data_IF_859771957003
#
_entry.id   IF_859771957003
#
_cell.length_a   1.000
_cell.length_b   1.000
_cell.length_c   1.000
_cell.angle_alpha   90.00
_cell.angle_beta   90.00
_cell.angle_gamma   90.00
#
_symmetry.space_group_name_H-M   'P 1'
#
loop_
_entity.id
_entity.type
_entity.pdbx_description
1 polymer ?
#
# COMPACT_ATOMS: atom_id res chain seq x y z
N UNK A 1 61.27 -35.04 -14.87
CA UNK A 1 60.89 -35.77 -13.48
C UNK A 1 59.14 -35.46 -13.21
N UNK A 2 58.49 -36.15 -12.73
CA UNK A 2 57.41 -35.73 -12.05
C UNK A 2 56.55 -34.88 -12.46
N UNK A 3 55.47 -35.20 -13.37
CA UNK A 3 53.94 -35.32 -12.69
C UNK A 3 53.48 -34.94 -11.17
N UNK A 4 52.46 -34.29 -11.15
CA UNK A 4 51.00 -34.75 -10.42
C UNK A 4 50.28 -33.28 -10.41
N UNK A 5 49.12 -33.23 -10.89
CA UNK A 5 47.84 -33.65 -10.18
C UNK A 5 47.25 -32.56 -9.68
N UNK A 6 46.78 -31.98 -9.20
CA UNK A 6 44.95 -32.47 -8.84
C UNK A 6 44.39 -30.62 -8.85
N UNK A 7 43.13 -30.68 -9.59
CA UNK A 7 41.83 -29.97 -9.06
C UNK A 7 41.53 -30.24 -7.59
N UNK A 8 41.01 -29.23 -6.82
CA UNK A 8 39.74 -28.66 -6.07
C UNK A 8 40.00 -27.42 -5.06
N UNK A 9 39.05 -26.65 -4.69
CA UNK A 9 37.46 -27.04 -4.53
C UNK A 9 36.91 -25.25 -4.93
N UNK A 10 36.16 -25.23 -5.84
CA UNK A 10 35.26 -24.17 -5.85
C UNK A 10 34.18 -24.96 -4.86
N UNK A 11 33.35 -23.87 -4.06
CA UNK A 11 32.11 -24.71 -3.32
C UNK A 11 32.38 -24.60 -1.45
N UNK A 12 32.59 -23.67 -0.72
CA UNK A 12 31.88 -23.19 0.29
C UNK A 12 30.90 -21.85 0.60
N UNK A 13 29.99 -22.87 0.22
CA UNK A 13 28.52 -22.74 1.02
C UNK A 13 28.02 -21.25 1.42
N UNK A 14 27.18 -20.31 0.77
CA UNK A 14 26.32 -19.98 1.11
C UNK A 14 25.22 -20.59 2.03
N UNK A 15 25.76 -20.71 2.96
CA UNK A 15 24.58 -20.77 4.31
C UNK A 15 23.71 -19.21 4.63
N UNK A 16 22.83 -19.51 4.01
CA UNK A 16 22.08 -18.55 3.96
C UNK A 16 21.33 -18.92 5.85
N UNK A 17 21.25 -17.82 6.22
CA UNK A 17 20.53 -17.96 7.49
C UNK A 17 18.93 -18.62 7.37
N UNK A 18 19.15 -19.98 7.82
CA UNK A 18 17.95 -20.87 7.81
C UNK A 18 18.02 -20.42 9.60
N UNK A 19 16.22 -19.41 9.61
CA UNK A 19 15.55 -19.09 10.78
C UNK A 19 15.48 -20.84 11.37
N UNK A 20 15.69 -20.47 12.33
CA UNK A 20 15.00 -21.90 13.25
C UNK A 20 13.36 -21.75 13.26
N UNK A 21 12.26 -22.31 12.88
CA UNK A 21 10.98 -21.97 13.24
C UNK A 21 11.06 -22.57 14.51
N UNK A 22 10.59 -21.94 15.51
CA UNK A 22 9.77 -22.56 16.66
C UNK A 22 9.11 -23.33 16.08
N UNK A 23 9.00 -24.67 16.86
CA UNK A 23 7.87 -25.51 16.55
C UNK A 23 6.81 -24.76 17.43
N UNK A 24 5.81 -24.88 17.29
CA UNK A 24 4.31 -24.03 18.17
C UNK A 24 3.92 -25.40 18.56
N UNK A 25 3.58 -25.83 19.88
CA UNK A 25 2.91 -25.78 20.85
C UNK A 25 1.87 -25.93 20.77
N UNK A 26 0.76 -27.40 20.17
CA UNK A 26 -0.84 -27.30 19.44
C UNK A 26 -1.16 -26.44 20.54
N UNK A 27 -1.52 -25.00 20.55
CA UNK A 27 -2.82 -24.46 21.35
C UNK A 27 -4.48 -24.77 20.72
N UNK A 28 -4.52 -25.52 19.58
CA UNK A 28 -5.47 -24.97 18.92
C UNK A 28 -6.18 -24.03 18.30
N UNK A 29 -5.08 -22.61 18.27
CA UNK A 29 -5.26 -21.47 17.89
C UNK A 29 -4.14 -21.04 16.58
N UNK A 30 -5.03 -21.06 15.58
CA UNK A 30 -4.44 -21.09 14.15
C UNK A 30 -4.09 -19.51 13.81
N UNK A 31 -2.89 -19.45 13.46
CA UNK A 31 -1.99 -18.29 13.39
C UNK A 31 -1.78 -18.02 12.07
N UNK A 32 -2.63 -16.96 11.13
CA UNK A 32 -2.18 -17.02 9.30
C UNK A 32 -0.73 -16.77 9.42
N UNK A 33 -0.29 -17.66 8.84
CA UNK A 33 1.22 -16.77 7.65
C UNK A 33 1.16 -15.97 6.75
N UNK A 34 1.98 -15.75 6.61
CA UNK A 34 2.03 -13.85 5.87
C UNK A 34 1.38 -14.40 4.25
N UNK A 35 1.98 -15.86 4.39
CA UNK A 35 1.31 -15.86 2.55
C UNK A 35 -0.02 -16.16 2.28
N UNK A 36 -0.80 -16.82 3.64
CA UNK A 36 -2.18 -16.78 4.00
C UNK A 36 -2.74 -15.58 4.25
N UNK A 37 -1.78 -14.59 4.71
CA UNK A 37 -2.87 -12.96 4.84
C UNK A 37 -2.46 -12.24 3.51
N UNK A 38 -1.64 -12.51 2.78
CA UNK A 38 -1.31 -11.97 1.51
C UNK A 38 -2.32 -12.50 0.57
N UNK A 39 -2.12 -13.99 0.14
CA UNK A 39 -3.42 -14.32 -0.55
C UNK A 39 -4.60 -13.76 -0.51
N UNK A 40 -5.18 -13.82 0.99
CA UNK A 40 -6.41 -13.12 1.21
C UNK A 40 -6.34 -12.00 1.37
N UNK A 41 -5.88 -10.83 1.25
CA UNK A 41 -6.06 -9.86 0.80
C UNK A 41 -5.78 -9.34 -0.44
N UNK A 42 -5.14 -10.18 -1.67
CA UNK A 42 -4.80 -10.11 -3.01
C UNK A 42 -6.30 -10.67 -3.21
N UNK A 43 -6.63 -11.58 -3.10
CA UNK A 43 -8.68 -11.91 -3.22
C UNK A 43 -9.47 -10.54 -2.87
N UNK A 44 -9.34 -9.91 -1.83
CA UNK A 44 -10.20 -8.65 -1.34
C UNK A 44 -9.65 -7.64 -2.45
N UNK A 45 -8.64 -7.17 -2.96
CA UNK A 45 -8.59 -6.47 -3.57
C UNK A 45 -8.64 -6.52 -5.03
N UNK A 46 -8.88 -7.80 -5.64
CA UNK A 46 -9.37 -8.60 -6.79
C UNK A 46 -10.94 -7.82 -7.33
N UNK A 47 -11.28 -7.93 -5.57
CA UNK A 47 -12.85 -7.17 -5.78
C UNK A 47 -13.12 -5.70 -5.71
N UNK A 48 -12.12 -5.31 -5.02
CA UNK A 48 -12.43 -3.70 -4.69
C UNK A 48 -12.12 -3.09 -5.84
N UNK A 49 -10.79 -3.33 -6.84
CA UNK A 49 -10.38 -2.80 -7.86
C UNK A 49 -11.75 -2.62 -8.81
N UNK A 50 -12.26 -2.79 -9.87
CA UNK A 50 -12.96 -2.60 -10.33
C UNK A 50 -14.07 -2.12 -9.74
N UNK A 51 -14.75 -2.06 -8.57
CA UNK A 51 -15.46 -1.11 -7.34
C UNK A 51 -14.78 0.50 -7.86
N UNK A 52 -13.55 0.57 -6.93
CA UNK A 52 -12.90 1.82 -7.34
C UNK A 52 -12.68 2.52 -8.91
N UNK A 53 -11.98 1.37 -9.72
CA UNK A 53 -12.42 2.36 -11.31
C UNK A 53 -13.46 2.26 -11.66
N UNK A 54 -14.64 2.21 -11.79
CA UNK A 54 -15.95 2.68 -11.75
C UNK A 54 -16.17 4.15 -11.21
N UNK A 55 -16.12 4.21 -10.53
CA UNK A 55 -16.13 5.79 -9.29
C UNK A 55 -15.46 6.81 -9.75
N UNK A 56 -16.29 8.30 -9.73
CA UNK A 56 -15.75 9.51 -10.50
C UNK A 56 -15.10 10.45 -9.29
N UNK A 57 -14.08 11.01 -8.87
CA UNK A 57 -13.13 10.98 -7.69
C UNK A 57 -13.64 12.79 -8.07
N UNK A 58 -14.34 13.94 -8.73
CA UNK A 58 -14.39 14.57 -8.74
C UNK A 58 -16.58 14.68 -8.65
N UNK A 59 -17.33 13.68 -9.07
CA UNK A 59 -17.92 14.09 -8.18
C UNK A 59 -18.68 13.53 -7.27
N UNK A 60 -17.93 12.41 -6.51
CA UNK A 60 -17.83 11.82 -4.99
C UNK A 60 -17.20 13.13 -4.12
N UNK A 61 -16.45 14.24 -4.58
CA UNK A 61 -15.67 15.16 -3.70
C UNK A 61 -16.88 16.43 -3.47
N UNK A 62 -17.74 16.40 -4.83
CA UNK A 62 -18.49 17.57 -5.15
C UNK A 62 -19.57 16.92 -4.21
N UNK A 63 -19.89 15.83 -4.05
CA UNK A 63 -21.01 15.45 -3.78
C UNK A 63 -21.06 15.47 -2.01
N UNK A 64 -19.69 15.26 -1.49
CA UNK A 64 -19.07 15.03 -0.21
C UNK A 64 -18.58 16.50 0.17
N UNK A 65 -18.57 17.35 -0.61
CA UNK A 65 -18.81 19.08 0.40
C UNK A 65 -20.28 19.73 0.11
N UNK A 66 -21.17 18.68 -0.73
CA UNK A 66 -22.36 18.90 -0.37
C UNK A 66 -23.29 18.61 0.85
N UNK A 67 -22.63 17.40 1.06
CA UNK A 67 -22.99 17.13 2.27
C UNK A 67 -21.99 17.68 3.72
N UNK A 68 -21.90 18.48 3.53
CA UNK A 68 -21.05 19.63 4.46
C UNK A 68 -19.03 18.58 4.89
N UNK A 69 -18.96 17.83 3.88
CA UNK A 69 -17.78 16.74 4.69
C UNK A 69 -16.58 17.19 4.12
N UNK A 70 -15.65 17.33 4.64
CA UNK A 70 -14.14 18.23 3.47
C UNK A 70 -13.27 17.26 4.32
N UNK A 71 -12.59 16.70 3.85
CA UNK A 71 -11.24 15.92 3.86
C UNK A 71 -10.34 16.06 2.76
N UNK A 72 -8.82 15.91 2.81
CA UNK A 72 -8.26 15.22 1.92
C UNK A 72 -7.70 13.81 2.03
N UNK A 73 -7.74 13.00 0.95
CA UNK A 73 -6.98 12.14 0.90
C UNK A 73 -5.53 11.63 0.61
N UNK A 74 -5.27 10.55 1.48
CA UNK A 74 -3.85 10.84 2.23
C UNK A 74 -3.47 9.73 0.66
N UNK A 75 -1.87 9.44 0.52
CA UNK A 75 -1.42 8.35 -0.02
C UNK A 75 -0.90 7.32 1.13
N UNK A 76 -0.24 5.94 0.64
CA UNK A 76 0.31 5.14 1.35
C UNK A 76 1.97 5.66 1.59
N UNK A 77 1.98 4.95 3.12
CA UNK A 77 3.43 5.02 3.60
C UNK A 77 2.99 6.52 4.56
N UNK A 78 4.34 6.25 5.37
CA UNK A 78 4.71 7.43 6.17
C UNK A 78 4.79 9.02 6.16
N UNK A 79 4.76 9.47 5.23
CA UNK A 79 4.74 10.44 4.59
C UNK A 79 2.86 10.54 4.45
N UNK A 80 3.16 11.62 4.90
CA UNK A 80 1.48 12.52 4.96
C UNK A 80 1.04 13.80 3.23
N UNK A 81 1.70 12.69 2.74
CA UNK A 81 2.13 13.83 1.26
C UNK A 81 0.75 13.39 0.55
N UNK A 82 -0.40 14.65 0.26
CA UNK A 82 -1.63 14.20 -0.67
C UNK A 82 -1.85 14.50 -1.43
N UNK A 83 -1.80 13.73 -2.52
CA UNK A 83 -1.68 13.83 -3.70
C UNK A 83 -2.81 14.62 -4.31
N UNK A 84 -1.85 14.96 -5.68
CA UNK A 84 -2.44 16.25 -6.37
C UNK A 84 -2.24 17.60 -5.91
N UNK A 85 -1.45 18.02 -4.59
CA UNK A 85 -1.76 18.74 -4.04
C UNK A 85 0.28 19.37 -3.59
N UNK A 86 0.04 20.08 -4.04
CA UNK A 86 1.54 20.67 -3.60
C UNK A 86 2.20 20.65 -2.23
N UNK A 87 2.92 20.04 -2.07
CA UNK A 87 3.56 20.00 -0.61
C UNK A 87 3.36 21.58 0.25
N UNK A 88 4.31 22.21 -0.21
CA UNK A 88 3.79 23.56 -0.19
C UNK A 88 2.78 24.49 0.13
N UNK A 89 1.98 23.90 -1.00
CA UNK A 89 -0.18 24.27 -0.78
C UNK A 89 -0.26 23.76 0.34
N UNK A 90 -0.08 22.34 0.59
CA UNK A 90 -0.79 21.29 1.26
C UNK A 90 -0.73 22.26 2.64
N UNK A 91 0.69 22.45 3.17
CA UNK A 91 1.24 23.20 4.46
C UNK A 91 0.32 24.61 5.06
N UNK A 92 0.11 24.99 4.21
CA UNK A 92 -0.80 25.84 4.48
C UNK A 92 -2.24 25.76 4.63
N UNK A 93 -2.61 24.37 4.27
CA UNK A 93 -4.25 24.35 5.01
C UNK A 93 -4.41 22.69 5.22
N UNK A 94 -3.23 22.71 5.61
CA UNK A 94 -3.60 20.98 6.61
C UNK A 94 -4.30 21.34 7.72
N UNK A 95 -4.22 22.75 8.15
CA UNK A 95 -5.24 22.65 9.80
C UNK A 95 -6.67 23.07 9.80
N UNK A 96 -6.94 22.97 8.39
CA UNK A 96 -8.37 23.35 7.72
C UNK A 96 -9.21 22.03 7.46
N UNK A 97 -8.58 20.91 7.00
CA UNK A 97 -9.41 19.57 6.52
C UNK A 97 -8.40 18.19 7.32
N UNK A 98 -9.24 17.52 7.92
CA UNK A 98 -8.39 16.61 8.17
C UNK A 98 -7.87 15.97 7.26
N UNK A 99 -7.18 14.78 7.08
CA UNK A 99 -6.77 13.84 6.33
C UNK A 99 -7.30 12.34 6.28
N UNK A 100 -7.69 11.48 5.26
CA UNK A 100 -8.09 10.18 5.38
C UNK A 100 -6.94 9.64 4.49
N UNK A 101 -7.44 8.20 4.55
CA UNK A 101 -6.79 7.07 3.38
C UNK A 101 -8.03 6.23 3.18
N UNK A 102 -7.76 6.00 1.87
CA UNK A 102 -8.83 5.14 1.08
C UNK A 102 -8.14 3.78 1.89
N UNK A 103 -9.06 2.77 1.70
CA UNK A 103 -8.83 1.09 2.13
C UNK A 103 -7.95 0.89 1.17
N UNK A 104 -6.75 0.07 2.00
CA UNK A 104 -5.49 -0.27 1.19
C UNK A 104 -4.22 0.34 1.09
N UNK A 105 -4.57 1.85 1.52
CA UNK A 105 -3.26 2.60 1.11
C UNK A 105 -2.45 2.23 2.39
N UNK A 106 -1.43 1.37 1.78
CA UNK A 106 -0.60 1.07 2.96
C UNK A 106 0.82 0.57 2.20
N UNK A 107 2.05 0.52 3.20
CA UNK A 107 3.40 0.67 2.53
C UNK A 107 4.01 -1.01 2.21
N UNK A 108 2.62 -1.70 2.93
CA UNK A 108 2.40 -3.19 2.59
C UNK A 108 2.31 -3.54 0.69
N UNK A 109 2.84 -4.30 0.25
CA UNK A 109 2.03 -4.99 -1.23
C UNK A 109 1.85 -6.44 -1.23
N UNK A 110 0.37 -6.53 -1.27
CA UNK A 110 -0.12 -7.85 -1.00
C UNK A 110 -0.02 -8.82 -2.22
N UNK A 111 -0.04 -8.41 -3.44
CA UNK A 111 -0.09 -9.22 -4.94
C UNK A 111 -0.33 -7.90 -6.02
N UNK A 112 -0.68 -8.30 -6.99
CA UNK A 112 -0.64 -7.80 -8.44
C UNK A 112 -2.21 -6.87 -8.12
N UNK A 113 -3.45 -7.02 -7.96
CA UNK A 113 -4.51 -7.23 -7.71
C UNK A 113 -4.65 -5.40 -6.73
N UNK A 114 -3.69 -6.04 -5.60
CA UNK A 114 -3.61 -4.93 -5.00
C UNK A 114 -2.73 -3.73 -5.56
N UNK A 115 -1.41 -4.14 -5.98
CA UNK A 115 -0.61 -3.20 -6.78
C UNK A 115 -1.44 -2.09 -7.69
N UNK A 116 -2.35 -2.68 -8.65
CA UNK A 116 -3.42 -2.27 -9.38
C UNK A 116 -4.24 -1.32 -8.75
N UNK A 117 -4.85 -1.82 -7.52
CA UNK A 117 -5.78 -0.96 -6.61
C UNK A 117 -4.93 0.10 -6.26
N UNK A 118 -3.52 0.08 -5.35
CA UNK A 118 -2.85 1.35 -5.28
C UNK A 118 -2.59 2.53 -6.12
N UNK A 119 -2.23 2.37 -7.38
CA UNK A 119 -2.36 2.78 -8.36
C UNK A 119 -3.80 3.81 -9.41
N UNK A 120 -4.94 3.07 -8.62
CA UNK A 120 -5.90 3.61 -8.90
C UNK A 120 -6.76 4.46 -7.60
N UNK A 121 -6.15 4.36 -6.86
CA UNK A 121 -6.25 4.84 -5.31
C UNK A 121 -5.27 6.10 -5.47
N UNK A 122 -4.63 6.36 -5.74
CA UNK A 122 -3.69 7.50 -6.11
C UNK A 122 -4.30 8.35 -6.70
N UNK A 123 -4.45 8.24 -7.91
CA UNK A 123 -4.84 8.84 -9.06
C UNK A 123 -6.10 9.33 -9.18
N UNK A 124 -7.02 8.38 -8.17
CA UNK A 124 -8.41 9.21 -7.37
C UNK A 124 -8.30 10.17 -6.34
N UNK A 125 -7.12 9.96 -5.72
CA UNK A 125 -7.34 10.62 -4.66
C UNK A 125 -6.23 12.02 -4.94
N UNK A 126 -5.34 11.77 -5.75
CA UNK A 126 -5.24 13.21 -6.58
C UNK A 126 -6.42 13.76 -7.06
N UNK A 127 -7.21 13.41 -8.06
CA UNK A 127 -8.40 14.22 -8.36
C UNK A 127 -9.32 14.61 -7.18
N UNK A 128 -9.68 14.13 -6.38
CA UNK A 128 -10.68 14.27 -5.30
C UNK A 128 -9.69 15.64 -4.73
N UNK A 129 -8.40 15.63 -4.42
CA UNK A 129 -7.52 16.59 -3.49
C UNK A 129 -7.78 17.97 -3.81
N UNK A 130 -7.90 17.60 -5.19
CA UNK A 130 -7.68 19.14 -5.97
C UNK A 130 -8.90 20.02 -6.39
N UNK A 131 -10.58 19.04 -6.43
CA UNK A 131 -11.91 19.76 -5.81
C UNK A 131 -11.27 19.69 -4.21
N UNK A 132 -11.18 19.26 -3.16
CA UNK A 132 -11.69 19.68 -1.89
C UNK A 132 -10.16 20.57 -1.51
N UNK A 133 -9.30 20.81 -2.92
CA UNK A 133 -8.50 22.16 -2.01
C UNK A 133 -9.22 23.52 -2.26
N UNK A 134 -10.39 23.56 -2.92
CA UNK A 134 -11.25 25.01 -2.87
C UNK A 134 -12.16 25.12 -2.11
N UNK A 135 -12.72 24.04 -1.22
CA UNK A 135 -13.61 23.59 -0.09
C UNK A 135 -12.97 23.80 1.24
N UNK A 136 -10.91 22.97 1.05
CA UNK A 136 -10.69 23.48 2.41
C UNK A 136 -9.62 24.62 2.78
N UNK A 137 -10.40 25.69 2.08
CA UNK A 137 -9.30 26.91 2.23
C UNK A 137 -9.66 28.03 3.46
#
# INVERSE_FOLDING_TARGET
MKQTLLALLCTTALMGCHEPVASDADTGVHIPSAAEISGTQEQYYAKQLPLLQARNPTVDATASIQQGKRYFLCNAGRSATVPGIAAEVFATVRDKCPTECLDGVTDALYGENHRRYLAVALDYSAKWNQVMLAACR
#
